data_IF_497222353062
#
_entry.id   IF_497222353062
#
_cell.length_a   1.000
_cell.length_b   1.000
_cell.length_c   1.000
_cell.angle_alpha   90.00
_cell.angle_beta   90.00
_cell.angle_gamma   90.00
#
_symmetry.space_group_name_H-M   'P 1'
#
loop_
_entity.id
_entity.type
_entity.pdbx_description
1 polymer ?
#
# COMPACT_ATOMS: atom_id res chain seq x y z
N UNK A 1 12.86 -9.95 -7.38
CA UNK A 1 11.90 -8.64 -6.36
C UNK A 1 11.25 -9.39 -5.92
N UNK A 2 10.74 -9.01 -4.96
CA UNK A 2 9.72 -8.89 -4.09
C UNK A 2 8.61 -7.99 -2.87
N UNK A 3 7.46 -7.61 -3.26
CA UNK A 3 6.61 -7.24 -2.87
C UNK A 3 5.71 -8.02 -1.66
N UNK A 4 5.82 -7.31 -0.79
CA UNK A 4 4.90 -7.40 0.22
C UNK A 4 3.76 -6.39 0.60
N UNK A 5 2.28 -6.83 0.83
CA UNK A 5 1.49 -5.96 1.46
C UNK A 5 1.03 -6.42 2.61
N UNK A 6 1.14 -5.88 4.01
CA UNK A 6 0.18 -6.05 4.90
C UNK A 6 -0.64 -6.05 5.03
N UNK A 7 -2.00 -6.15 5.22
CA UNK A 7 -3.54 -5.38 5.23
C UNK A 7 -4.25 -5.66 6.38
N UNK A 8 -4.85 -4.69 7.07
CA UNK A 8 -5.54 -5.23 8.34
C UNK A 8 -7.12 -5.15 7.33
N UNK A 9 -7.51 -6.08 8.05
CA UNK A 9 -8.96 -6.28 7.45
C UNK A 9 -8.81 -7.68 6.32
N UNK A 10 -10.18 -8.02 6.28
CA UNK A 10 -10.53 -9.01 5.03
C UNK A 10 -11.61 -8.22 4.02
N UNK A 11 -11.14 -8.72 2.44
CA UNK A 11 -11.95 -8.58 1.84
C UNK A 11 -13.18 -8.84 1.27
N UNK A 12 -14.20 -7.95 1.96
CA UNK A 12 -15.65 -8.84 1.85
C UNK A 12 -16.20 -8.28 0.18
N UNK A 13 -16.42 -7.68 -0.48
CA UNK A 13 -16.86 -6.96 -1.93
C UNK A 13 -16.20 -8.03 -2.88
N UNK A 14 -16.95 -8.36 -3.69
CA UNK A 14 -16.21 -9.53 -4.71
C UNK A 14 -15.88 -8.54 -5.92
N UNK A 15 -16.39 -7.10 -6.37
CA UNK A 15 -15.18 -6.67 -7.30
C UNK A 15 -14.25 -5.93 -7.27
N UNK A 16 -14.05 -5.99 -5.48
CA UNK A 16 -12.48 -5.87 -4.76
C UNK A 16 -11.72 -6.45 -5.22
N UNK A 17 -11.47 -8.01 -4.92
CA UNK A 17 -11.50 -9.22 -4.85
C UNK A 17 -10.99 -9.55 -6.20
N UNK A 18 -11.73 -9.70 -7.24
CA UNK A 18 -11.30 -9.49 -8.97
C UNK A 18 -10.57 -8.80 -9.15
N UNK A 19 -10.94 -7.22 -8.83
CA UNK A 19 -10.28 -6.07 -9.09
C UNK A 19 -8.97 -6.41 -8.35
N UNK A 20 -8.11 -6.77 -7.43
CA UNK A 20 -7.40 -7.34 -7.06
C UNK A 20 -6.67 -8.16 -7.32
N UNK A 21 -7.08 -9.53 -8.02
CA UNK A 21 -6.65 -10.61 -8.75
C UNK A 21 -6.03 -9.99 -10.49
N UNK A 22 -7.12 -9.12 -10.57
CA UNK A 22 -6.98 -8.91 -12.03
C UNK A 22 -5.52 -8.07 -11.94
N UNK A 23 -5.05 -7.68 -10.85
CA UNK A 23 -3.67 -6.98 -11.02
C UNK A 23 -2.37 -7.67 -10.65
N UNK A 24 -3.03 -8.40 -9.70
CA UNK A 24 -2.23 -9.61 -9.17
C UNK A 24 -1.51 -10.37 -10.32
N UNK A 25 -2.72 -10.38 -11.14
CA UNK A 25 -1.97 -11.38 -12.81
C UNK A 25 -1.40 -10.25 -13.46
N UNK A 26 -1.67 -8.92 -14.07
CA UNK A 26 -0.96 -8.42 -14.46
C UNK A 26 0.40 -8.14 -13.78
N UNK A 27 0.94 -7.91 -12.79
CA UNK A 27 2.26 -7.88 -12.21
C UNK A 27 3.35 -9.12 -12.32
N UNK A 28 2.30 -10.48 -12.73
CA UNK A 28 3.26 -11.58 -12.13
C UNK A 28 4.90 -11.59 -13.31
N UNK A 29 4.44 -11.05 -14.31
CA UNK A 29 5.47 -11.08 -15.31
C UNK A 29 6.70 -10.16 -14.90
N UNK A 30 6.65 -9.43 -14.07
CA UNK A 30 7.42 -8.19 -13.51
C UNK A 30 8.40 -8.51 -12.28
N UNK A 31 7.09 -8.89 -11.37
CA UNK A 31 7.51 -9.33 -9.75
C UNK A 31 6.40 -9.89 -8.83
N UNK A 32 6.86 -10.54 -7.60
CA UNK A 32 6.11 -11.55 -7.15
C UNK A 32 5.52 -10.45 -6.35
N UNK A 33 4.48 -10.48 -5.70
CA UNK A 33 3.39 -9.91 -5.17
C UNK A 33 2.72 -10.89 -4.08
N UNK A 34 2.87 -10.73 -2.68
CA UNK A 34 1.93 -11.46 -2.25
C UNK A 34 1.57 -10.43 -0.53
N UNK A 35 0.10 -11.19 -0.64
CA UNK A 35 -1.00 -9.95 0.44
C UNK A 35 -0.52 -11.29 1.34
N UNK A 36 -0.45 -9.91 2.53
CA UNK A 36 -1.02 -10.90 4.10
C UNK A 36 -2.35 -10.08 4.73
N UNK A 37 -3.25 -10.52 4.43
CA UNK A 37 -4.25 -10.46 5.47
C UNK A 37 -3.84 -10.49 6.80
N UNK A 38 -4.37 -10.07 7.56
CA UNK A 38 -4.63 -9.72 9.01
C UNK A 38 -5.86 -9.37 9.53
N UNK A 39 -6.23 -10.13 10.57
CA UNK A 39 -7.51 -9.32 11.37
C UNK A 39 -7.83 -8.06 11.77
N UNK A 40 -8.96 -7.47 11.55
CA UNK A 40 -8.57 -6.12 12.09
C UNK A 40 -9.47 -6.70 13.59
N UNK A 41 -9.30 -5.47 14.73
CA UNK A 41 -10.52 -5.35 15.82
C UNK A 41 -11.50 -5.12 15.97
N UNK A 42 -12.25 -5.78 16.29
CA UNK A 42 -13.74 -5.05 16.88
C UNK A 42 -14.10 -4.13 17.66
N UNK A 43 -14.42 -2.90 17.35
CA UNK A 43 -14.56 -1.69 17.82
C UNK A 43 -16.03 -1.67 18.21
N UNK A 44 -16.01 -1.24 19.34
CA UNK A 44 -18.11 -1.18 19.81
C UNK A 44 -18.42 0.14 18.61
N UNK A 45 -19.44 0.49 18.96
CA UNK A 45 -20.37 2.04 17.64
C UNK A 45 -19.65 3.32 18.44
N UNK A 46 -19.12 3.98 18.46
CA UNK A 46 -19.15 5.47 19.30
C UNK A 46 -17.79 5.15 20.11
N UNK A 47 -16.78 4.34 19.76
CA UNK A 47 -15.76 4.14 20.07
C UNK A 47 -14.77 5.70 21.06
N UNK A 48 -14.69 5.22 22.50
CA UNK A 48 -13.37 6.30 22.77
C UNK A 48 -12.20 6.45 22.00
N UNK A 49 -11.63 7.38 22.27
CA UNK A 49 -10.34 7.68 22.10
C UNK A 49 -9.24 6.45 22.39
N UNK A 50 -9.38 6.01 23.68
CA UNK A 50 -8.89 4.76 23.94
C UNK A 50 -8.70 3.57 23.59
N UNK A 51 -10.20 3.31 23.04
CA UNK A 51 -10.77 2.05 22.53
C UNK A 51 -10.23 2.03 21.44
N UNK A 52 -10.60 2.81 20.59
CA UNK A 52 -9.22 3.20 19.24
C UNK A 52 -8.48 2.98 19.32
N UNK A 53 -7.32 3.89 20.39
CA UNK A 53 -5.95 3.63 20.45
C UNK A 53 -5.75 1.99 20.58
N UNK A 54 -6.18 1.41 21.49
CA UNK A 54 -6.12 0.07 21.73
C UNK A 54 -6.19 -1.24 20.35
N UNK A 55 -7.03 -0.55 19.92
CA UNK A 55 -7.56 -1.48 18.47
C UNK A 55 -6.58 -1.39 17.49
N UNK A 56 -6.15 -0.08 17.38
CA UNK A 56 -4.83 -0.03 16.83
C UNK A 56 -3.85 -0.52 16.93
N UNK A 57 -3.32 -0.70 18.53
CA UNK A 57 -1.93 -1.00 18.93
C UNK A 57 -1.96 -2.47 18.83
N UNK A 58 -3.28 -3.11 19.13
CA UNK A 58 -3.34 -5.10 18.69
C UNK A 58 -3.44 -5.25 17.43
N UNK A 59 -4.13 -4.43 16.52
CA UNK A 59 -3.73 -4.64 15.09
C UNK A 59 -1.98 -4.50 14.36
N UNK A 60 -1.67 -3.07 14.68
CA UNK A 60 0.30 -3.18 14.78
C UNK A 60 0.74 -4.24 15.19
N UNK A 61 0.33 -4.97 16.34
CA UNK A 61 1.22 -6.09 16.89
C UNK A 61 1.47 -6.76 16.52
N UNK A 62 -0.08 -7.14 15.43
CA UNK A 62 0.09 -8.74 14.37
C UNK A 62 0.88 -8.37 13.25
N UNK A 63 1.07 -6.97 12.67
CA UNK A 63 2.56 -6.83 11.55
C UNK A 63 3.79 -6.64 12.25
N UNK A 64 3.69 -6.18 13.23
CA UNK A 64 5.29 -6.02 14.02
C UNK A 64 5.53 -7.94 14.23
N UNK A 65 4.93 -8.21 14.85
CA UNK A 65 5.32 -9.91 14.94
C UNK A 65 5.93 -10.42 13.96
N UNK A 66 5.19 -10.09 12.62
CA UNK A 66 5.60 -10.61 11.13
C UNK A 66 6.76 -10.02 10.43
N UNK A 67 7.00 -9.14 10.88
CA UNK A 67 8.25 -8.70 10.24
C UNK A 67 9.69 -8.88 10.08
N UNK A 68 10.26 -8.74 9.41
CA UNK A 68 11.76 -9.36 9.46
C UNK A 68 12.47 -7.64 9.91
N UNK A 69 13.72 -7.81 10.95
CA UNK A 69 14.27 -6.93 10.87
C UNK A 69 15.10 -5.68 9.83
N UNK A 70 15.20 -6.11 8.66
CA UNK A 70 15.87 -6.45 7.76
C UNK A 70 15.12 -5.58 6.74
N UNK A 71 13.47 -5.96 6.93
CA UNK A 71 12.45 -5.57 6.01
C UNK A 71 12.41 -4.35 5.71
N UNK A 72 11.99 -3.44 4.46
CA UNK A 72 12.26 -2.28 4.35
C UNK A 72 10.40 -1.87 4.18
N UNK A 73 10.00 -1.02 4.85
CA UNK A 73 8.62 -1.03 5.09
C UNK A 73 8.24 0.14 4.92
N UNK A 74 6.97 0.31 4.31
CA UNK A 74 6.15 1.81 3.56
C UNK A 74 4.87 1.77 4.37
N UNK A 75 4.38 2.39 4.87
CA UNK A 75 3.46 2.69 5.68
C UNK A 75 2.52 3.60 4.60
N UNK A 76 1.20 3.18 3.88
CA UNK A 76 0.12 4.05 3.76
C UNK A 76 -0.55 4.78 5.19
N UNK A 77 -0.46 6.26 4.81
CA UNK A 77 -0.95 7.33 5.46
C UNK A 77 -1.63 8.22 5.15
N UNK A 78 -2.49 9.20 5.88
CA UNK A 78 -2.51 10.46 5.06
C UNK A 78 -1.48 11.70 5.92
N UNK A 79 -0.58 11.32 4.99
CA UNK A 79 0.89 12.08 5.07
C UNK A 79 0.79 12.91 4.12
N UNK A 80 1.52 14.37 4.43
CA UNK A 80 1.81 15.25 3.03
C UNK A 80 2.84 15.07 1.73
N UNK A 81 3.50 14.26 1.74
CA UNK A 81 4.48 13.16 0.70
C UNK A 81 3.36 12.27 0.04
N UNK A 82 3.26 13.41 -1.08
CA UNK A 82 2.20 12.42 -1.46
C UNK A 82 3.01 12.28 -3.16
N UNK A 83 3.77 11.36 -3.70
CA UNK A 83 4.31 11.08 -4.76
C UNK A 83 2.96 11.18 -5.90
N UNK A 84 3.74 11.58 -7.29
CA UNK A 84 2.92 11.41 -8.57
C UNK A 84 3.29 10.21 -8.87
N UNK A 85 2.41 9.64 -9.69
CA UNK A 85 2.91 8.05 -10.22
C UNK A 85 3.79 7.83 -10.52
N UNK A 86 5.01 8.99 -11.33
CA UNK A 86 6.10 9.15 -11.92
C UNK A 86 7.04 8.94 -11.15
N UNK A 87 6.98 10.10 -9.74
CA UNK A 87 7.60 10.07 -8.61
C UNK A 87 8.11 8.50 -7.56
N UNK A 88 6.18 7.83 -8.26
CA UNK A 88 6.11 6.45 -7.15
C UNK A 88 6.84 5.38 -7.58
N UNK A 89 7.31 5.64 -9.10
CA UNK A 89 7.81 4.52 -10.10
C UNK A 89 9.42 4.66 -10.09
N UNK A 90 10.00 5.85 -9.98
CA UNK A 90 11.31 6.19 -9.24
C UNK A 90 11.53 5.68 -8.42
N UNK A 91 10.79 6.07 -7.21
CA UNK A 91 10.47 5.73 -5.75
C UNK A 91 10.42 4.04 -5.83
N UNK A 92 10.00 3.24 -6.06
CA UNK A 92 10.23 1.99 -6.22
C UNK A 92 11.43 1.07 -7.13
N UNK A 93 11.90 1.65 -8.41
CA UNK A 93 12.92 1.32 -8.76
C UNK A 93 14.25 1.90 -7.84
N UNK A 94 14.21 2.77 -6.90
CA UNK A 94 15.41 3.18 -6.09
C UNK A 94 15.60 2.10 -5.14
N UNK A 95 14.31 1.95 -4.56
CA UNK A 95 14.44 1.25 -3.55
C UNK A 95 14.41 -0.03 -3.76
N UNK A 96 14.32 -1.03 -5.04
CA UNK A 96 14.79 -1.95 -5.38
C UNK A 96 16.49 -2.40 -5.55
N UNK A 97 16.95 -1.37 -6.15
CA UNK A 97 18.13 -1.17 -6.73
C UNK A 97 18.58 -1.47 -5.03
N UNK A 98 18.39 -0.47 -4.14
CA UNK A 98 19.26 0.06 -3.00
C UNK A 98 19.37 -0.93 -2.17
N UNK A 99 17.74 -1.47 -1.38
CA UNK A 99 17.22 -2.10 -0.46
C UNK A 99 17.57 -3.83 -0.71
N UNK A 100 18.01 -4.09 -1.62
CA UNK A 100 17.68 -6.05 -1.78
C UNK A 100 16.70 -6.56 -2.49
N UNK A 101 16.19 -5.81 -3.25
CA UNK A 101 14.86 -6.39 -4.20
C UNK A 101 13.64 -6.50 -3.14
N UNK A 102 13.34 -6.19 -2.00
CA UNK A 102 11.96 -6.58 -1.02
C UNK A 102 11.84 -5.45 -0.30
N UNK A 103 10.01 -4.82 -0.43
CA UNK A 103 9.76 -3.90 -0.15
C UNK A 103 8.42 -4.54 -0.12
N UNK A 104 8.05 -3.72 1.59
CA UNK A 104 7.09 -4.46 2.13
C UNK A 104 6.10 -3.07 2.47
N UNK A 105 4.82 -3.05 1.99
CA UNK A 105 3.74 -2.17 2.43
C UNK A 105 2.92 -2.55 3.72
N UNK A 106 2.34 -1.60 4.27
CA UNK A 106 1.14 -2.13 5.55
C UNK A 106 0.10 -0.88 4.83
N UNK A 107 -1.07 -1.29 5.05
CA UNK A 107 -2.06 -0.86 5.06
C UNK A 107 -2.69 -0.73 6.47
N UNK A 108 -3.21 0.12 6.99
CA UNK A 108 -4.24 0.24 8.55
C UNK A 108 -5.43 -0.61 8.18
N UNK A 109 -6.65 -0.38 9.18
CA UNK A 109 -7.68 -0.74 8.95
C UNK A 109 -8.67 0.55 9.11
N UNK A 110 -9.79 0.07 9.47
CA UNK A 110 -10.77 1.48 9.84
C UNK A 110 -10.13 2.64 10.02
N UNK A 111 -9.08 2.57 11.38
CA UNK A 111 -8.88 3.58 11.91
C UNK A 111 -7.29 4.39 11.77
N UNK A 112 -6.50 3.23 10.87
CA UNK A 112 -4.94 4.03 10.43
C UNK A 112 -4.55 2.87 11.50
N UNK A 113 -3.30 3.32 10.90
CA UNK A 113 -1.87 3.07 11.53
C UNK A 113 -1.85 3.03 12.99
N UNK A 114 -0.83 2.05 13.96
CA UNK A 114 -0.89 2.78 15.29
C UNK A 114 0.23 3.59 15.41
N UNK A 115 0.90 4.05 16.08
CA UNK A 115 2.63 5.23 16.68
C UNK A 115 3.34 4.09 16.21
N UNK A 116 3.18 3.18 17.21
CA UNK A 116 4.41 2.19 17.24
C UNK A 116 4.55 1.68 15.60
N UNK A 117 4.09 1.47 15.36
CA UNK A 117 3.77 0.62 13.65
C UNK A 117 4.35 1.66 12.83
N UNK A 118 3.97 3.15 12.98
CA UNK A 118 4.20 4.26 12.42
C UNK A 118 5.92 4.51 12.61
N UNK A 119 6.25 4.46 13.79
CA UNK A 119 7.71 4.31 14.10
C UNK A 119 8.57 3.23 13.26
N UNK A 120 8.04 2.10 13.39
CA UNK A 120 8.44 1.18 12.18
C UNK A 120 8.54 1.44 11.35
N UNK A 121 7.83 1.59 10.57
CA UNK A 121 8.05 2.64 9.41
C UNK A 121 9.44 2.74 8.80
N UNK A 122 10.04 2.86 7.50
CA UNK A 122 10.96 3.26 6.94
C UNK A 122 10.38 4.39 6.33
N UNK A 123 9.42 4.82 6.03
CA UNK A 123 8.67 5.52 5.10
C UNK A 123 7.46 5.43 5.11
N UNK A 124 6.73 6.65 5.30
CA UNK A 124 5.41 6.58 5.20
C UNK A 124 4.98 7.23 3.58
N UNK A 125 4.27 7.26 2.92
CA UNK A 125 3.54 7.69 2.21
C UNK A 125 2.06 7.67 1.92
N UNK A 126 1.55 8.94 1.27
CA UNK A 126 -0.16 9.28 1.30
C UNK A 126 -0.51 8.88 -0.32
N UNK A 127 -1.48 8.57 -0.05
CA UNK A 127 -2.43 8.47 -1.75
C UNK A 127 -2.75 9.90 -2.22
N UNK A 128 -3.61 10.06 -1.33
CA UNK A 128 -4.29 11.74 -1.34
C UNK A 128 -4.74 12.07 -0.32
N UNK A 129 -5.11 12.96 -0.11
CA UNK A 129 -5.40 14.50 0.69
C UNK A 129 -6.87 13.59 1.25
N UNK A 130 -7.55 12.62 0.27
CA UNK A 130 -8.97 12.26 0.69
C UNK A 130 -8.82 10.71 1.14
N UNK A 131 -9.68 10.52 2.03
CA UNK A 131 -9.67 9.07 2.77
C UNK A 131 -10.24 8.07 1.84
N UNK A 132 -9.85 7.58 1.38
CA UNK A 132 -10.19 6.01 0.83
C UNK A 132 -10.52 4.96 1.57
N UNK A 133 -11.72 4.07 1.09
CA UNK A 133 -11.76 2.83 1.78
C UNK A 133 -10.40 2.31 2.41
N UNK A 134 -10.15 1.73 3.71
CA UNK A 134 -8.90 1.06 3.54
C UNK A 134 -8.65 -0.64 2.50
N UNK A 135 -10.03 -0.90 1.98
CA UNK A 135 -10.31 -2.34 0.99
C UNK A 135 -9.73 -2.02 0.06
N UNK A 136 -10.15 -0.67 -0.50
CA UNK A 136 -10.03 0.15 -1.95
C UNK A 136 -8.72 0.29 -1.90
N UNK A 137 -7.84 1.12 -1.19
CA UNK A 137 -6.76 1.32 -1.09
C UNK A 137 -6.00 0.09 -1.39
N UNK A 138 -6.21 -0.94 -0.95
CA UNK A 138 -5.89 -1.85 -1.46
C UNK A 138 -5.68 -2.04 -3.12
N UNK A 139 -6.31 -1.86 -3.48
CA UNK A 139 -6.22 -2.27 -4.87
C UNK A 139 -5.97 -0.78 -5.40
N UNK A 140 -6.72 0.18 -5.59
CA UNK A 140 -5.45 1.39 -6.01
C UNK A 140 -3.78 1.48 -5.64
N UNK A 141 -3.14 1.59 -4.54
CA UNK A 141 -1.85 0.25 -4.65
C UNK A 141 -1.68 -0.50 -5.55
N UNK A 142 -2.00 -1.53 -5.68
CA UNK A 142 -1.83 -2.69 -6.82
C UNK A 142 -1.56 -1.92 -7.65
N UNK A 143 -2.75 -1.02 -8.46
CA UNK A 143 -2.75 -0.49 -9.73
C UNK A 143 -1.24 0.09 -10.01
N UNK A 144 -1.42 1.28 -8.91
CA UNK A 144 -0.12 2.17 -9.07
C UNK A 144 1.11 1.30 -9.29
N UNK A 145 1.56 0.45 -8.45
CA UNK A 145 2.76 -0.96 -8.56
C UNK A 145 2.76 -0.75 -9.83
N UNK A 146 1.41 -1.36 -10.63
CA UNK A 146 1.83 -2.12 -11.94
C UNK A 146 2.29 -1.11 -13.08
N UNK A 147 1.35 0.20 -12.84
CA UNK A 147 1.91 1.87 -13.47
C UNK A 147 2.88 1.87 -13.22
N UNK A 148 3.77 1.69 -12.10
CA UNK A 148 5.29 2.30 -12.20
C UNK A 148 6.11 1.18 -12.41
N UNK A 149 5.70 -0.50 -12.79
CA UNK A 149 6.67 -1.11 -13.93
C UNK A 149 6.52 -0.66 -14.85
N UNK A 150 5.25 -0.49 -15.28
CA UNK A 150 4.79 0.01 -17.32
C UNK A 150 5.89 1.39 -17.07
N UNK A 151 5.72 2.24 -16.21
CA UNK A 151 6.41 3.63 -16.45
C UNK A 151 8.40 3.09 -16.65
N UNK A 152 8.84 2.59 -15.73
CA UNK A 152 10.26 2.01 -15.47
C UNK A 152 10.30 0.96 -17.21
N UNK A 153 9.49 0.84 -17.18
CA UNK A 153 10.20 -0.09 -18.30
C UNK A 153 9.82 0.68 -20.17
N UNK A 154 9.25 1.71 -19.95
CA UNK A 154 8.87 2.37 -21.06
C UNK A 154 7.57 2.11 -21.89
N UNK A 155 6.36 0.78 -21.15
CA UNK A 155 5.79 0.49 -21.92
C UNK A 155 4.07 1.27 -21.76
N UNK A 156 3.74 0.64 -22.96
CA UNK A 156 2.22 1.97 -23.06
C UNK A 156 1.22 1.90 -21.83
N UNK A 157 1.10 2.35 -20.75
CA UNK A 157 0.15 2.15 -20.08
C UNK A 157 -0.27 3.37 -19.46
N UNK A 158 0.72 4.36 -18.98
CA UNK A 158 0.74 5.62 -18.41
C UNK A 158 0.17 6.78 -19.36
N UNK A 159 -0.80 7.28 -19.89
CA UNK A 159 -1.25 7.57 -21.01
C UNK A 159 -1.77 9.29 -20.53
N UNK A 160 -1.26 9.58 -19.35
CA UNK A 160 -2.59 11.02 -19.10
C UNK A 160 -1.72 12.21 -19.46
N UNK A 161 -0.32 12.30 -19.08
CA UNK A 161 0.96 13.10 -20.09
C UNK A 161 0.28 13.66 -21.43
N UNK A 162 0.34 11.98 -22.28
CA UNK A 162 0.16 12.37 -23.68
C UNK A 162 -1.35 13.29 -24.38
N UNK A 163 -2.22 13.04 -23.29
CA UNK A 163 -3.11 13.68 -23.45
C UNK A 163 -3.52 15.39 -23.35
N UNK A 164 -2.42 15.31 -22.43
CA UNK A 164 -2.43 16.99 -22.05
C UNK A 164 -1.41 17.36 -22.68
N UNK A 165 -0.02 16.96 -23.60
CA UNK A 165 0.77 17.87 -24.53
C UNK A 165 -0.07 17.50 -25.83
N UNK A 166 -0.89 16.95 -26.05
CA UNK A 166 -1.29 16.83 -27.41
C UNK A 166 -2.37 17.55 -27.95
N UNK A 167 -2.96 18.51 -26.97
CA UNK A 167 -3.28 19.90 -27.24
C UNK A 167 -3.40 20.90 -27.01
N UNK A 168 -1.54 20.80 -27.88
CA UNK A 168 -1.51 22.14 -28.52
C UNK A 168 -1.78 22.35 -29.65
#
# INVERSE_FOLDING_TARGET
MKIKIYAIGHLKESYLKQGINEYLDRLKPYTQVEIVELNDESIVDNPSQKEIEQAKNKEGQKVLKLLKGNEYLVGLDLVKKQPTSEEFAKYLEDKFVLGGANISFVIGGSHGLSDELKARCNDRIGLSNMTFLHQMTRLILLEQIYRAFKINRNEVYHKWEIILNGST
#
